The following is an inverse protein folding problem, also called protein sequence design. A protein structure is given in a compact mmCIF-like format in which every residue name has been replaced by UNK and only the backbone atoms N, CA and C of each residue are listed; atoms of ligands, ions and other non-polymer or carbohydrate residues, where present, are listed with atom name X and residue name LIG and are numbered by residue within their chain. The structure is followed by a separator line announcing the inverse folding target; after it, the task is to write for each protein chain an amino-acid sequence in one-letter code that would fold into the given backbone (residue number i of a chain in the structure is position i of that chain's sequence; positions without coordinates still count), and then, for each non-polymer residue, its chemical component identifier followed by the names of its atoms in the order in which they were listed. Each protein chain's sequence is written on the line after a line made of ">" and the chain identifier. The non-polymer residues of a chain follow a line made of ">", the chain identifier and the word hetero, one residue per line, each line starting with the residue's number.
data_IF_185842615055
#
_entry.id   IF_185842615055
#
_cell.length_a   1.000
_cell.length_b   1.000
_cell.length_c   1.000
_cell.angle_alpha   90.00
_cell.angle_beta   90.00
_cell.angle_gamma   90.00
#
_symmetry.space_group_name_H-M   'P 1'
#
loop_
_entity.id
_entity.type
_entity.pdbx_description
1 polymer ?
#
# COMPACT_ATOMS: atom_id res chain seq x y z
N UNK A 1 -11.75 -19.86 2.59
CA UNK A 1 -10.59 -20.13 1.45
C UNK A 1 -10.92 -18.94 0.56
N UNK A 2 -12.27 -18.86 0.42
CA UNK A 2 -12.28 -17.72 -1.01
C UNK A 2 -11.31 -16.30 -0.68
N UNK A 3 -12.04 -15.68 0.84
CA UNK A 3 -11.09 -13.87 1.21
C UNK A 3 -9.58 -14.17 1.14
N UNK A 4 -8.53 -15.71 0.98
CA UNK A 4 -7.63 -15.08 0.96
C UNK A 4 -6.71 -15.29 -0.88
N UNK A 5 -7.83 -15.49 -1.70
CA UNK A 5 -7.44 -15.56 -3.48
C UNK A 5 -7.49 -14.11 -4.11
N UNK A 6 -5.98 -14.12 -4.74
CA UNK A 6 -5.48 -12.71 -5.40
C UNK A 6 -7.17 -12.70 -5.97
N UNK A 7 -7.87 -11.08 -6.61
CA UNK A 7 -8.93 -11.09 -6.92
C UNK A 7 -9.29 -11.48 -8.36
N UNK A 8 -8.00 -11.68 -8.89
CA UNK A 8 -7.91 -12.12 -10.58
C UNK A 8 -8.35 -14.16 -10.49
N UNK A 9 -7.82 -14.67 -9.17
CA UNK A 9 -8.10 -15.49 -9.50
C UNK A 9 -9.55 -16.61 -8.73
N UNK A 10 -10.53 -15.40 -8.07
CA UNK A 10 -11.71 -14.73 -7.93
C UNK A 10 -12.49 -15.07 -9.27
N UNK A 11 -12.00 -14.25 -9.82
CA UNK A 11 -12.88 -13.90 -11.18
C UNK A 11 -12.47 -15.32 -11.98
N UNK A 12 -11.48 -15.82 -11.85
CA UNK A 12 -11.35 -16.73 -12.94
C UNK A 12 -12.13 -18.22 -12.89
N UNK A 13 -12.13 -18.66 -11.30
CA UNK A 13 -12.86 -19.40 -10.83
C UNK A 13 -14.02 -19.99 -11.47
N UNK A 14 -15.02 -18.58 -11.17
CA UNK A 14 -16.30 -19.45 -11.52
C UNK A 14 -16.71 -19.16 -13.25
N UNK A 15 -15.92 -18.71 -13.88
CA UNK A 15 -15.27 -18.64 -15.49
C UNK A 15 -14.86 -20.31 -15.83
N UNK A 16 -14.30 -20.46 -15.07
CA UNK A 16 -13.77 -21.94 -15.43
C UNK A 16 -14.41 -23.03 -14.72
N UNK A 17 -15.23 -23.05 -13.80
CA UNK A 17 -16.62 -23.77 -13.48
C UNK A 17 -17.48 -23.69 -14.46
N UNK A 18 -18.07 -22.64 -15.04
CA UNK A 18 -18.69 -22.25 -15.65
C UNK A 18 -18.47 -23.77 -17.14
N UNK A 19 -17.43 -23.32 -17.67
CA UNK A 19 -16.95 -24.18 -18.87
C UNK A 19 -17.33 -25.75 -18.75
N UNK A 20 -16.75 -25.83 -17.75
CA UNK A 20 -16.71 -27.16 -16.93
C UNK A 20 -18.73 -27.55 -16.93
N UNK A 21 -19.06 -27.08 -16.74
CA UNK A 21 -20.68 -27.44 -16.32
C UNK A 21 -21.21 -27.15 -17.67
N UNK A 22 -20.86 -26.35 -18.32
CA UNK A 22 -21.65 -26.34 -19.87
C UNK A 22 -20.98 -27.45 -20.52
N UNK A 23 -19.67 -27.82 -20.86
CA UNK A 23 -19.14 -29.00 -21.52
C UNK A 23 -19.82 -30.43 -20.78
N UNK A 24 -19.96 -30.74 -19.65
CA UNK A 24 -21.00 -31.46 -18.47
C UNK A 24 -22.48 -31.31 -19.45
N UNK A 25 -23.08 -30.51 -19.19
CA UNK A 25 -24.52 -30.26 -19.35
C UNK A 25 -24.53 -30.32 -21.23
N UNK A 26 -23.49 -30.01 -22.28
CA UNK A 26 -23.84 -30.14 -23.37
C UNK A 26 -23.71 -31.72 -24.03
N UNK A 27 -22.80 -32.61 -23.19
CA UNK A 27 -22.64 -33.52 -23.10
C UNK A 27 -23.84 -34.63 -22.77
N UNK A 28 -24.22 -34.24 -21.74
CA UNK A 28 -25.58 -34.92 -20.84
C UNK A 28 -26.99 -34.42 -22.09
N UNK A 29 -26.93 -33.38 -23.13
CA UNK A 29 -27.85 -33.12 -23.78
C UNK A 29 -27.95 -33.42 -24.84
N UNK A 30 -26.75 -33.52 -25.86
CA UNK A 30 -26.17 -34.59 -26.48
C UNK A 30 -26.44 -36.23 -26.60
N UNK A 31 -26.45 -36.97 -25.27
CA UNK A 31 -26.44 -38.13 -25.11
C UNK A 31 -28.27 -37.98 -25.13
N UNK A 32 -28.78 -37.80 -24.94
CA UNK A 32 -30.34 -37.92 -24.58
C UNK A 32 -31.19 -37.14 -25.67
N UNK A 33 -30.47 -36.25 -26.46
CA UNK A 33 -31.32 -35.59 -27.65
C UNK A 33 -30.60 -36.69 -28.65
N UNK A 34 -29.62 -36.68 -29.31
CA UNK A 34 -29.41 -37.32 -30.63
C UNK A 34 -29.93 -38.86 -30.16
N UNK A 35 -29.69 -39.27 -29.76
CA UNK A 35 -29.99 -40.92 -29.36
C UNK A 35 -31.28 -40.95 -29.60
N UNK A 36 -32.22 -39.72 -29.10
CA UNK A 36 -34.05 -40.30 -29.61
C UNK A 36 -34.12 -39.51 -30.56
N UNK A 37 -33.46 -38.20 -31.32
CA UNK A 37 -33.62 -37.89 -32.61
C UNK A 37 -33.41 -39.18 -34.24
N UNK A 38 -32.16 -39.55 -33.85
CA UNK A 38 -31.49 -40.75 -34.33
C UNK A 38 -32.33 -41.80 -34.42
N UNK A 39 -33.36 -42.36 -33.25
CA UNK A 39 -34.29 -43.35 -33.55
C UNK A 39 -35.30 -42.98 -34.13
N UNK A 40 -35.69 -41.65 -33.96
CA UNK A 40 -37.28 -40.93 -34.37
C UNK A 40 -36.66 -40.85 -36.21
N UNK A 41 -35.69 -40.78 -36.23
CA UNK A 41 -35.09 -40.53 -38.03
C UNK A 41 -35.11 -41.28 -38.92
N UNK A 42 -34.84 -42.76 -38.35
CA UNK A 42 -34.84 -44.57 -39.22
C UNK A 42 -36.24 -44.54 -38.88
N UNK A 43 -36.89 -44.81 -38.20
CA UNK A 43 -38.50 -45.40 -37.66
C UNK A 43 -38.94 -45.48 -39.00
N UNK A 44 -39.41 -44.44 -39.71
CA UNK A 44 -40.17 -44.47 -41.15
C UNK A 44 -39.68 -45.73 -41.90
N UNK A 45 -37.94 -45.51 -42.17
CA UNK A 45 -37.04 -46.65 -42.74
C UNK A 45 -37.43 -48.59 -41.92
N UNK A 46 -37.38 -48.26 -41.38
CA UNK A 46 -38.12 -49.53 -40.17
C UNK A 46 -39.03 -50.32 -40.56
N UNK A 47 -40.38 -49.14 -40.35
CA UNK A 47 -41.89 -49.49 -40.82
C UNK A 47 -42.07 -49.90 -42.08
N UNK A 48 -41.09 -49.26 -42.73
CA UNK A 48 -41.18 -49.67 -44.72
C UNK A 48 -40.72 -50.88 -44.62
N UNK A 49 -39.23 -51.18 -44.18
CA UNK A 49 -38.94 -52.70 -44.42
C UNK A 49 -39.73 -53.73 -43.99
N UNK A 50 -40.23 -53.08 -42.17
CA UNK A 50 -41.63 -54.27 -41.65
C UNK A 50 -42.01 -54.60 -42.88
N UNK A 51 -42.72 -53.73 -43.53
CA UNK A 51 -43.85 -53.58 -44.68
C UNK A 51 -43.66 -54.94 -45.40
N UNK A 52 -42.39 -54.24 -46.23
CA UNK A 52 -41.69 -55.24 -47.54
C UNK A 52 -41.51 -56.19 -47.18
N UNK A 53 -41.29 -56.97 -45.38
CA UNK A 53 -41.06 -58.56 -45.17
C UNK A 53 -42.34 -58.99 -45.41
N UNK A 54 -43.55 -57.88 -44.56
CA UNK A 54 -44.45 -58.72 -44.19
C UNK A 54 -45.29 -59.32 -45.82
N UNK A 55 -44.98 -57.96 -46.65
CA UNK A 55 -45.74 -58.21 -48.17
C UNK A 55 -44.88 -59.71 -48.94
N UNK A 56 -43.52 -59.80 -48.32
CA UNK A 56 -42.56 -61.01 -49.25
C UNK A 56 -42.72 -61.90 -48.80
N UNK A 57 -43.21 -61.86 -47.49
CA UNK A 57 -43.92 -63.41 -46.74
C UNK A 57 -44.93 -63.88 -47.21
N UNK A 58 -45.58 -62.61 -47.52
CA UNK A 58 -47.70 -63.71 -48.07
C UNK A 58 -47.15 -63.63 -49.48
N UNK A 59 -46.30 -63.17 -50.21
CA UNK A 59 -46.00 -63.53 -51.92
C UNK A 59 -45.40 -65.05 -51.79
N UNK A 60 -44.51 -65.24 -50.57
CA UNK A 60 -43.74 -66.85 -50.88
C UNK A 60 -44.69 -67.13 -50.46
N UNK A 61 -45.82 -67.35 -49.75
CA UNK A 61 -46.84 -68.09 -49.21
C UNK A 61 -47.88 -68.50 -50.24
N UNK A 62 -48.04 -67.76 -51.60
CA UNK A 62 -49.16 -67.88 -52.44
C UNK A 62 -48.44 -68.35 -53.71
N UNK A 63 -46.80 -68.63 -53.61
CA UNK A 63 -46.06 -68.90 -55.03
C UNK A 63 -45.82 -70.24 -54.88
N UNK A 64 -46.28 -70.92 -56.38
CA UNK A 64 -45.78 -72.31 -56.78
C UNK A 64 -44.07 -72.68 -56.09
N UNK A 65 -43.41 -71.93 -56.84
CA UNK A 65 -41.88 -72.12 -56.08
C UNK A 65 -41.37 -70.67 -55.26
N UNK A 66 -41.38 -70.92 -54.02
CA UNK A 66 -40.92 -69.84 -53.10
C UNK A 66 -39.49 -69.53 -52.96
N UNK A 67 -38.87 -70.37 -53.40
CA UNK A 67 -37.20 -70.16 -53.37
C UNK A 67 -36.46 -69.43 -54.41
N UNK A 68 -37.29 -69.62 -55.94
CA UNK A 68 -36.28 -69.06 -56.61
C UNK A 68 -37.55 -67.37 -56.93
N UNK A 69 -38.25 -67.42 -56.14
CA UNK A 69 -38.92 -65.57 -55.76
C UNK A 69 -38.03 -65.28 -54.62
N UNK A 70 -38.09 -65.72 -53.64
CA UNK A 70 -36.70 -64.85 -52.53
C UNK A 70 -34.95 -64.75 -53.22
N UNK A 71 -34.91 -65.88 -54.01
CA UNK A 71 -33.58 -65.42 -54.31
C UNK A 71 -33.60 -64.21 -55.47
N UNK A 72 -34.98 -63.95 -56.23
CA UNK A 72 -34.57 -63.03 -57.31
C UNK A 72 -34.73 -61.92 -56.61
N UNK A 73 -35.33 -61.69 -55.13
CA UNK A 73 -35.72 -60.40 -54.40
C UNK A 73 -34.22 -60.23 -53.45
N UNK A 74 -33.23 -61.74 -53.18
CA UNK A 74 -32.24 -61.24 -52.75
C UNK A 74 -31.10 -60.93 -53.65
N UNK A 75 -31.02 -60.83 -54.79
CA UNK A 75 -30.41 -60.32 -56.10
C UNK A 75 -31.05 -59.11 -55.94
N UNK A 76 -32.20 -58.68 -56.28
CA UNK A 76 -32.57 -56.98 -56.01
C UNK A 76 -31.92 -56.13 -55.04
N UNK A 77 -31.94 -56.91 -53.62
CA UNK A 77 -31.47 -56.06 -52.57
C UNK A 77 -30.27 -55.78 -52.60
N UNK A 78 -29.19 -56.69 -52.85
CA UNK A 78 -27.84 -56.73 -53.62
C UNK A 78 -27.29 -55.42 -53.78
N UNK A 79 -27.89 -53.96 -54.36
CA UNK A 79 -27.97 -52.72 -55.05
C UNK A 79 -28.41 -51.96 -54.00
N UNK A 80 -29.03 -52.44 -52.82
CA UNK A 80 -29.15 -51.51 -51.55
C UNK A 80 -28.18 -51.35 -51.06
N UNK A 81 -28.24 -50.54 -50.42
CA UNK A 81 -26.76 -50.32 -49.19
C UNK A 81 -27.47 -50.71 -47.83
N UNK A 82 -28.83 -50.45 -47.26
CA UNK A 82 -28.82 -50.33 -45.90
C UNK A 82 -30.03 -51.84 -45.73
N UNK A 83 -30.20 -52.49 -46.57
CA UNK A 83 -31.04 -53.58 -46.17
C UNK A 83 -29.93 -54.66 -46.83
N UNK A 84 -30.14 -55.85 -45.74
CA UNK A 84 -29.65 -57.27 -46.13
C UNK A 84 -30.19 -58.56 -46.06
N UNK A 85 -30.44 -59.40 -46.68
CA UNK A 85 -31.28 -60.86 -46.26
C UNK A 85 -29.98 -61.88 -45.54
N UNK A 86 -30.36 -62.57 -44.60
CA UNK A 86 -29.64 -63.28 -43.34
C UNK A 86 -30.20 -64.52 -43.72
N UNK A 87 -29.09 -65.25 -44.36
CA UNK A 87 -29.52 -67.17 -44.26
C UNK A 87 -29.45 -67.71 -43.51
N UNK A 88 -30.17 -68.64 -42.27
CA UNK A 88 -30.13 -69.21 -41.29
C UNK A 88 -29.17 -70.39 -41.45
N UNK A 89 -28.27 -70.72 -43.01
CA UNK A 89 -27.19 -71.66 -42.93
C UNK A 89 -26.25 -70.92 -43.00
N UNK A 90 -26.07 -69.58 -43.19
CA UNK A 90 -24.50 -68.96 -43.03
C UNK A 90 -23.73 -68.40 -42.36
N UNK A 91 -23.49 -69.08 -41.71
CA UNK A 91 -21.97 -68.03 -40.77
C UNK A 91 -22.23 -67.52 -39.69
N UNK A 92 -21.16 -66.73 -38.91
CA UNK A 92 -21.43 -65.48 -38.00
C UNK A 92 -22.11 -64.57 -38.46
N UNK A 93 -22.38 -63.33 -37.50
CA UNK A 93 -23.17 -62.30 -38.58
C UNK A 93 -22.28 -61.46 -39.08
N UNK A 94 -22.91 -61.67 -40.21
CA UNK A 94 -21.82 -60.17 -41.22
C UNK A 94 -21.07 -59.12 -40.39
N UNK A 95 -20.14 -58.79 -39.96
CA UNK A 95 -19.46 -57.55 -39.46
C UNK A 95 -20.84 -56.19 -39.80
N UNK A 96 -20.73 -55.87 -38.89
CA UNK A 96 -21.06 -54.60 -39.19
C UNK A 96 -20.46 -53.56 -40.20
N UNK A 97 -21.10 -53.45 -41.20
CA UNK A 97 -20.54 -52.72 -42.34
C UNK A 97 -19.47 -51.88 -41.65
N UNK A 98 -18.52 -51.97 -41.32
CA UNK A 98 -17.15 -50.99 -40.95
C UNK A 98 -17.44 -49.95 -40.17
N UNK A 99 -17.78 -49.30 -39.04
CA UNK A 99 -17.72 -48.33 -38.65
C UNK A 99 -16.27 -47.72 -38.69
N UNK A 100 -15.50 -48.14 -39.43
CA UNK A 100 -14.35 -47.47 -39.89
C UNK A 100 -14.03 -46.90 -41.09
N UNK A 101 -15.34 -46.23 -41.59
CA UNK A 101 -15.53 -45.20 -42.97
C UNK A 101 -15.86 -44.10 -41.36
N UNK A 102 -15.78 -44.20 -40.81
CA UNK A 102 -16.17 -43.33 -39.57
C UNK A 102 -14.95 -42.24 -39.56
N UNK A 103 -13.96 -42.19 -40.41
CA UNK A 103 -12.41 -41.62 -40.35
C UNK A 103 -12.74 -40.14 -40.00
N UNK A 104 -14.13 -39.49 -40.17
CA UNK A 104 -13.99 -38.03 -39.83
C UNK A 104 -15.02 -37.79 -38.58
N UNK A 105 -14.92 -38.85 -37.54
CA UNK A 105 -15.80 -38.57 -36.39
C UNK A 105 -14.93 -39.19 -35.48
N UNK A 106 -14.37 -38.51 -34.46
CA UNK A 106 -13.60 -39.54 -33.21
C UNK A 106 -14.39 -40.28 -32.59
N UNK A 107 -13.59 -41.65 -32.36
CA UNK A 107 -14.13 -43.05 -31.79
C UNK A 107 -14.97 -42.08 -30.35
N UNK A 108 -13.61 -41.48 -29.10
CA UNK A 108 -14.35 -41.07 -27.88
C UNK A 108 -16.15 -40.60 -28.22
N UNK A 109 -16.46 -39.65 -29.10
CA UNK A 109 -17.80 -39.23 -29.55
C UNK A 109 -18.99 -40.23 -29.92
N UNK A 110 -18.32 -41.16 -30.70
CA UNK A 110 -19.05 -42.60 -31.13
C UNK A 110 -19.41 -43.03 -29.71
N UNK A 111 -18.42 -43.24 -29.28
CA UNK A 111 -18.67 -44.11 -27.39
C UNK A 111 -19.78 -43.42 -26.92
N UNK A 112 -19.79 -41.93 -26.76
CA UNK A 112 -20.47 -41.06 -25.73
C UNK A 112 -21.75 -41.05 -26.53
N UNK A 113 -22.26 -41.11 -27.74
CA UNK A 113 -23.70 -40.66 -28.42
C UNK A 113 -23.67 -43.07 -27.99
N UNK A 114 -24.61 -43.21 -27.14
CA UNK A 114 -25.47 -44.54 -27.53
C UNK A 114 -26.22 -44.73 -28.65
N UNK A 115 -26.04 -45.06 -29.44
CA UNK A 115 -26.39 -45.78 -30.47
C UNK A 115 -27.08 -47.05 -30.19
N UNK A 116 -28.72 -46.62 -30.73
CA UNK A 116 -29.97 -47.38 -29.84
C UNK A 116 -29.63 -48.63 -30.70
N UNK A 117 -30.01 -50.13 -30.49
CA UNK A 117 -29.98 -50.97 -31.38
C UNK A 117 -31.02 -51.06 -32.52
N UNK A 118 -30.86 -50.55 -33.38
CA UNK A 118 -31.36 -50.10 -34.33
C UNK A 118 -31.87 -51.11 -35.83
N UNK A 119 -30.77 -52.07 -35.59
CA UNK A 119 -30.75 -53.70 -36.01
C UNK A 119 -32.02 -54.13 -35.86
N UNK A 120 -32.82 -54.10 -36.93
CA UNK A 120 -34.83 -55.08 -37.27
C UNK A 120 -34.06 -55.98 -37.68
N UNK A 121 -34.25 -57.10 -37.12
CA UNK A 121 -34.60 -57.90 -37.84
C UNK A 121 -36.23 -58.69 -38.40
N UNK A 122 -36.67 -58.73 -39.78
CA UNK A 122 -37.53 -59.75 -39.97
C UNK A 122 -37.33 -60.74 -40.38
N UNK A 123 -38.36 -61.92 -39.96
CA UNK A 123 -38.22 -63.34 -40.03
C UNK A 123 -39.20 -63.81 -41.34
N UNK A 124 -38.18 -64.33 -42.59
CA UNK A 124 -38.78 -64.68 -43.84
C UNK A 124 -39.17 -66.05 -43.86
N UNK A 125 -40.61 -66.80 -43.91
CA UNK A 125 -40.84 -67.82 -43.82
C UNK A 125 -41.51 -68.74 -44.59
N UNK A 126 -41.08 -69.46 -44.86
CA UNK A 126 -41.37 -70.28 -46.51
C UNK A 126 -41.73 -72.17 -45.82
N UNK A 127 -43.11 -72.68 -45.79
CA UNK A 127 -44.05 -73.52 -45.23
C UNK A 127 -44.02 -73.42 -43.84
N UNK A 128 -43.62 -72.06 -43.04
CA UNK A 128 -44.05 -72.43 -41.73
C UNK A 128 -42.42 -72.94 -41.32
N UNK A 129 -41.57 -72.74 -41.99
CA UNK A 129 -39.61 -72.99 -41.87
C UNK A 129 -39.05 -71.63 -41.86
N UNK A 130 -38.57 -70.72 -41.01
CA UNK A 130 -37.79 -70.07 -40.40
C UNK A 130 -36.59 -69.88 -41.34
N UNK A 131 -36.10 -69.37 -42.82
CA UNK A 131 -35.32 -69.45 -43.60
C UNK A 131 -34.18 -68.82 -43.51
N UNK A 132 -34.60 -67.49 -43.22
CA UNK A 132 -33.43 -66.01 -43.09
C UNK A 132 -34.26 -64.88 -42.21
N UNK A 133 -33.36 -63.79 -42.04
CA UNK A 133 -34.10 -62.58 -41.61
C UNK A 133 -33.75 -61.95 -42.78
N UNK A 134 -34.65 -60.47 -42.59
CA UNK A 134 -34.21 -59.40 -43.47
C UNK A 134 -33.93 -58.48 -42.21
N UNK A 135 -32.45 -57.89 -42.50
CA UNK A 135 -31.54 -57.19 -41.55
C UNK A 135 -31.87 -55.70 -42.18
N UNK A 136 -32.24 -54.95 -41.33
CA UNK A 136 -31.90 -53.32 -41.53
C UNK A 136 -30.71 -52.79 -41.17
N UNK A 137 -29.99 -52.19 -41.73
CA UNK A 137 -28.52 -51.27 -41.19
C UNK A 137 -28.35 -50.75 -41.99
N UNK A 138 -28.71 -48.65 -41.09
CA UNK A 138 -29.18 -47.84 -41.80
C UNK A 138 -27.33 -47.58 -41.60
N UNK A 139 -26.60 -46.44 -42.83
CA UNK A 139 -25.44 -45.93 -42.48
C UNK A 139 -26.12 -44.91 -41.69
N UNK A 140 -25.12 -44.37 -40.42
CA UNK A 140 -25.17 -43.42 -39.70
C UNK A 140 -23.96 -42.69 -39.72
N UNK A 141 -22.86 -42.89 -40.84
CA UNK A 141 -21.52 -42.49 -41.14
C UNK A 141 -22.29 -40.19 -41.05
N UNK A 142 -23.14 -39.93 -41.56
CA UNK A 142 -23.26 -38.75 -42.37
C UNK A 142 -24.01 -37.91 -40.81
N UNK A 143 -25.36 -38.82 -40.27
CA UNK A 143 -25.91 -38.09 -39.05
C UNK A 143 -25.02 -38.01 -37.84
N UNK A 144 -24.03 -38.92 -37.79
CA UNK A 144 -23.21 -38.87 -36.78
C UNK A 144 -21.76 -37.97 -37.10
N UNK A 145 -22.14 -37.34 -37.73
CA UNK A 145 -20.81 -36.56 -38.42
C UNK A 145 -21.54 -34.75 -38.39
N UNK A 146 -22.66 -34.72 -38.62
CA UNK A 146 -23.53 -33.89 -38.71
C UNK A 146 -23.54 -32.87 -37.00
N UNK A 147 -23.77 -34.03 -36.00
CA UNK A 147 -23.96 -33.94 -34.52
C UNK A 147 -22.44 -33.50 -34.19
N UNK A 148 -21.23 -34.23 -34.80
CA UNK A 148 -20.08 -33.97 -34.20
C UNK A 148 -19.71 -32.20 -34.74
N UNK A 149 -20.05 -31.85 -36.14
CA UNK A 149 -20.23 -30.47 -36.29
C UNK A 149 -20.97 -29.60 -35.38
N UNK A 150 -22.11 -30.28 -35.23
CA UNK A 150 -23.06 -29.09 -34.04
C UNK A 150 -22.65 -29.41 -32.50
N UNK A 151 -21.92 -29.93 -32.10
CA UNK A 151 -21.09 -30.21 -31.14
C UNK A 151 -20.30 -29.34 -31.25
N UNK A 152 -19.01 -29.55 -31.55
CA UNK A 152 -18.14 -28.44 -32.55
C UNK A 152 -18.06 -26.86 -32.15
N UNK A 153 -19.67 -26.67 -33.10
CA UNK A 153 -19.86 -25.39 -33.53
C UNK A 153 -20.93 -24.92 -31.81
N UNK A 154 -20.96 -25.85 -31.24
CA UNK A 154 -21.59 -24.94 -29.72
C UNK A 154 -20.50 -25.04 -28.42
N UNK A 155 -19.71 -25.52 -28.94
CA UNK A 155 -18.35 -25.71 -27.58
C UNK A 155 -17.82 -24.58 -28.33
N UNK A 156 -17.62 -24.30 -29.33
CA UNK A 156 -16.53 -23.34 -29.79
C UNK A 156 -17.12 -21.80 -29.36
N UNK A 157 -18.47 -22.18 -29.51
CA UNK A 157 -19.19 -20.64 -29.61
C UNK A 157 -19.53 -20.28 -27.59
N UNK A 158 -19.47 -21.47 -26.96
CA UNK A 158 -19.49 -21.28 -25.54
C UNK A 158 -18.16 -20.84 -24.98
N UNK A 159 -16.87 -21.60 -25.53
CA UNK A 159 -15.71 -21.18 -25.24
C UNK A 159 -15.37 -19.67 -25.74
N UNK A 160 -15.60 -19.31 -27.01
CA UNK A 160 -15.50 -17.80 -27.49
C UNK A 160 -16.37 -16.69 -26.56
N UNK A 161 -17.48 -17.15 -26.64
CA UNK A 161 -18.45 -16.48 -25.28
C UNK A 161 -17.41 -16.08 -23.77
N UNK A 162 -16.73 -17.30 -23.24
CA UNK A 162 -16.62 -17.15 -22.08
C UNK A 162 -14.89 -16.51 -22.12
N UNK A 163 -14.65 -17.07 -23.33
CA UNK A 163 -13.33 -15.72 -23.61
C UNK A 163 -13.25 -13.95 -23.48
N UNK A 164 -14.53 -13.88 -24.20
CA UNK A 164 -14.73 -12.40 -24.43
C UNK A 164 -15.21 -11.91 -23.11
N UNK A 165 -16.26 -12.84 -22.00
CA UNK A 165 -16.54 -12.02 -20.90
C UNK A 165 -15.43 -12.31 -20.19
N UNK A 166 -14.29 -13.10 -20.24
CA UNK A 166 -13.05 -13.16 -19.14
C UNK A 166 -12.37 -12.11 -19.27
N UNK A 167 -12.36 -11.91 -20.68
CA UNK A 167 -11.70 -10.67 -21.05
C UNK A 167 -12.15 -9.47 -20.60
N UNK A 168 -13.67 -9.19 -21.20
CA UNK A 168 -14.16 -7.89 -20.38
C UNK A 168 -14.02 -7.65 -18.87
N UNK A 169 -14.37 -8.66 -18.38
CA UNK A 169 -14.27 -8.92 -16.67
C UNK A 169 -13.02 -8.78 -16.26
N UNK A 170 -11.89 -9.31 -17.35
CA UNK A 170 -9.85 -8.87 -16.78
C UNK A 170 -10.04 -7.35 -16.63
N UNK A 171 -10.51 -6.44 -17.85
CA UNK A 171 -9.69 -5.25 -18.21
C UNK A 171 -10.79 -4.37 -17.24
N UNK A 172 -12.22 -4.78 -17.19
CA UNK A 172 -12.89 -4.21 -15.87
C UNK A 172 -11.95 -4.05 -14.74
N UNK A 173 -11.72 -5.14 -13.77
CA UNK A 173 -11.24 -5.70 -12.80
C UNK A 173 -10.19 -4.55 -13.10
N UNK A 174 -9.02 -4.49 -13.97
CA UNK A 174 -7.81 -3.80 -13.95
C UNK A 174 -8.14 -1.97 -13.80
N UNK A 175 -9.02 -1.86 -14.53
CA UNK A 175 -9.62 0.15 -14.71
C UNK A 175 -10.37 0.03 -13.35
N UNK A 176 -11.15 -0.60 -12.97
CA UNK A 176 -11.94 -0.53 -11.14
C UNK A 176 -10.56 -0.68 -10.26
N UNK A 177 -9.69 -1.47 -10.45
CA UNK A 177 -8.95 -2.17 -8.80
C UNK A 177 -7.82 -0.35 -8.70
N UNK A 178 -7.14 -0.75 -10.10
CA UNK A 178 -5.84 0.39 -10.01
C UNK A 178 -6.19 1.65 -9.41
N UNK A 179 -7.24 2.46 -9.35
CA UNK A 179 -7.51 3.95 -9.19
C UNK A 179 -7.54 3.57 -7.54
N UNK A 180 -8.32 2.24 -7.16
CA UNK A 180 -8.11 2.01 -5.79
C UNK A 180 -6.86 2.33 -4.74
N UNK A 181 -6.17 1.25 -5.55
CA UNK A 181 -4.43 1.65 -5.02
C UNK A 181 -3.88 2.49 -5.04
N UNK A 182 -3.92 3.19 -6.11
CA UNK A 182 -3.46 5.21 -6.09
C UNK A 182 -3.96 5.77 -4.56
N UNK A 183 -4.95 5.33 -4.77
CA UNK A 183 -5.70 6.22 -3.70
C UNK A 183 -5.09 5.55 -2.09
N UNK A 184 -5.14 4.15 -1.95
CA UNK A 184 -4.81 3.72 -0.68
C UNK A 184 -3.20 4.30 -0.77
N UNK A 185 -2.28 3.99 -1.40
CA UNK A 185 -1.14 4.53 -1.67
C UNK A 185 -1.07 5.99 -1.16
N UNK A 186 -1.86 6.74 -1.59
CA UNK A 186 -2.25 8.29 -1.44
C UNK A 186 -2.29 8.48 -0.09
N UNK A 187 -3.10 7.82 0.46
CA UNK A 187 -3.65 8.10 1.74
C UNK A 187 -2.60 7.69 2.74
N UNK A 188 -2.05 6.45 2.72
CA UNK A 188 -0.62 6.39 3.34
C UNK A 188 0.25 7.07 3.40
N UNK A 189 0.46 8.09 2.47
CA UNK A 189 1.51 9.17 2.42
C UNK A 189 1.13 10.47 3.12
N UNK A 190 -0.12 10.75 2.66
CA UNK A 190 -0.84 11.81 3.98
C UNK A 190 -0.75 11.66 5.58
N UNK A 191 -1.03 10.15 5.55
CA UNK A 191 -0.47 9.71 7.20
C UNK A 191 0.77 10.07 7.33
N UNK A 192 1.78 9.92 6.63
CA UNK A 192 3.02 10.46 7.00
C UNK A 192 3.49 11.75 6.90
N UNK A 193 2.82 13.00 6.47
CA UNK A 193 3.05 14.02 6.31
C UNK A 193 2.92 14.36 4.91
N UNK A 194 2.85 13.76 4.20
CA UNK A 194 3.66 14.49 2.76
C UNK A 194 1.57 14.87 1.93
N UNK A 195 1.88 15.68 1.88
CA UNK A 195 0.58 16.38 1.24
C UNK A 195 0.61 17.17 -0.07
N UNK A 196 2.21 17.20 -0.71
CA UNK A 196 2.22 17.58 -1.38
C UNK A 196 2.75 17.32 -3.22
N UNK A 197 2.16 15.36 -3.19
CA UNK A 197 2.00 14.71 -4.29
C UNK A 197 0.60 14.64 -4.04
N UNK A 198 -0.23 14.85 -5.16
CA UNK A 198 -1.59 14.49 -5.38
C UNK A 198 -1.58 12.76 -5.90
N UNK A 199 -2.67 12.51 -5.29
CA UNK A 199 -3.26 11.47 -5.85
C UNK A 199 -3.92 11.21 -7.54
N UNK A 200 -3.35 10.58 -8.17
CA UNK A 200 -3.84 10.47 -9.23
C UNK A 200 -5.41 10.34 -9.47
N UNK A 201 -5.87 11.18 -10.12
CA UNK A 201 -7.87 10.87 -10.46
C UNK A 201 -7.80 10.24 -11.66
N UNK A 202 -8.55 9.30 -11.10
CA UNK A 202 -9.39 7.84 -12.37
C UNK A 202 -10.06 6.90 -12.02
N UNK A 203 -9.96 6.26 -12.88
CA UNK A 203 -10.72 5.11 -12.22
C UNK A 203 -12.82 5.90 -12.36
N UNK A 204 -13.69 4.82 -12.84
CA UNK A 204 -15.18 5.18 -12.20
C UNK A 204 -15.53 6.52 -11.69
N UNK A 205 -16.76 7.05 -11.71
CA UNK A 205 -16.86 8.14 -11.56
C UNK A 205 -16.94 8.68 -9.66
N UNK A 206 -17.50 7.26 -9.30
CA UNK A 206 -17.44 7.01 -7.82
C UNK A 206 -16.13 7.32 -7.08
N UNK A 207 -14.86 6.38 -7.80
CA UNK A 207 -13.63 6.71 -7.51
C UNK A 207 -12.87 7.79 -7.48
N UNK A 208 -13.13 8.21 -9.16
CA UNK A 208 -12.68 9.63 -9.25
C UNK A 208 -12.89 10.88 -8.11
N UNK A 209 -14.38 10.71 -7.88
CA UNK A 209 -14.81 12.22 -6.52
C UNK A 209 -14.13 12.06 -4.94
N UNK A 210 -13.82 10.19 -4.70
CA UNK A 210 -13.47 9.85 -3.93
C UNK A 210 -11.52 10.46 -3.70
N UNK A 211 -11.08 10.64 -5.11
CA UNK A 211 -9.76 10.54 -5.19
C UNK A 211 -9.78 12.73 -5.03
N UNK A 212 -10.45 12.95 -5.62
CA UNK A 212 -10.49 14.59 -5.88
C UNK A 212 -11.09 15.20 -4.27
N UNK A 213 -11.71 14.17 -3.18
CA UNK A 213 -11.88 14.97 -2.10
C UNK A 213 -10.26 14.62 -1.23
N UNK A 214 -10.33 13.50 -1.48
CA UNK A 214 -8.71 13.27 -0.57
C UNK A 214 -7.77 14.29 -0.77
N UNK A 215 -8.10 14.64 -2.28
CA UNK A 215 -6.47 15.83 -2.98
C UNK A 215 -7.13 17.38 -2.62
N UNK A 216 -8.69 17.46 -2.06
CA UNK A 216 -9.11 18.68 -1.79
C UNK A 216 -8.58 18.63 -0.09
N UNK A 217 -8.95 17.62 0.35
CA UNK A 217 -8.58 17.14 2.00
C UNK A 217 -6.74 17.41 2.36
N UNK A 218 -6.00 17.09 1.48
CA UNK A 218 -4.88 16.83 1.20
C UNK A 218 -3.92 18.41 1.11
N UNK A 219 -4.75 19.17 0.33
CA UNK A 219 -4.37 20.83 0.21
C UNK A 219 -4.85 21.63 1.63
N UNK A 220 -5.90 21.29 1.88
CA UNK A 220 -6.61 21.95 3.50
C UNK A 220 -5.19 21.57 4.71
N UNK A 221 -4.82 20.00 4.50
CA UNK A 221 -3.91 20.05 5.93
C UNK A 221 -2.38 20.33 5.43
N UNK A 222 -2.55 20.53 4.37
CA UNK A 222 -0.76 21.39 3.66
C UNK A 222 -1.00 22.90 4.67
N UNK A 223 -2.26 22.94 3.97
CA UNK A 223 -1.95 24.83 4.27
C UNK A 223 -2.18 25.03 5.80
N UNK A 224 -3.09 23.86 6.64
CA UNK A 224 -3.20 23.94 8.10
C UNK A 224 -1.47 23.54 8.52
N UNK A 225 -1.18 22.65 8.13
CA UNK A 225 0.53 22.62 8.74
C UNK A 225 1.37 23.63 8.57
N UNK A 226 1.10 24.43 7.46
CA UNK A 226 2.09 25.14 6.90
C UNK A 226 1.65 26.92 7.82
N UNK A 227 0.23 26.91 8.12
CA UNK A 227 -0.12 27.98 8.82
C UNK A 227 0.28 27.77 10.61
N UNK A 228 0.09 26.66 10.97
CA UNK A 228 0.94 26.31 12.42
C UNK A 228 1.88 26.62 12.36
N UNK A 229 3.07 26.05 11.04
CA UNK A 229 4.70 26.41 11.77
C UNK A 229 4.56 28.09 11.38
N UNK A 230 4.33 28.83 10.77
CA UNK A 230 3.97 30.32 10.91
C UNK A 230 3.97 30.91 11.87
N UNK A 231 2.65 29.99 12.49
CA UNK A 231 2.44 30.81 13.85
C UNK A 231 3.29 30.56 14.74
N UNK A 232 4.10 29.34 14.94
CA UNK A 232 4.63 28.81 15.90
C UNK A 232 6.14 29.51 15.60
N UNK A 233 6.66 30.07 14.47
CA UNK A 233 7.45 31.08 14.35
C UNK A 233 7.15 32.80 14.71
N UNK A 234 6.06 33.08 14.75
CA UNK A 234 5.65 34.13 14.99
C UNK A 234 5.68 34.32 16.44
N UNK A 235 5.31 33.53 17.38
CA UNK A 235 5.29 33.08 18.96
C UNK A 235 6.32 32.93 19.52
N UNK A 236 7.51 31.78 18.50
CA UNK A 236 8.83 31.97 19.43
C UNK A 236 9.88 33.77 18.97
N UNK A 237 9.06 34.20 18.11
CA UNK A 237 9.85 35.57 17.50
C UNK A 237 9.03 37.11 18.70
N UNK A 238 8.22 36.84 18.79
CA UNK A 238 7.24 37.92 20.13
C UNK A 238 7.81 37.47 21.26
N UNK A 239 7.97 36.32 21.71
CA UNK A 239 8.53 35.53 23.05
C UNK A 239 10.01 36.05 22.92
N UNK A 240 10.59 36.00 22.42
CA UNK A 240 12.23 36.78 21.79
C UNK A 240 12.00 38.20 22.10
N UNK A 241 11.23 38.67 21.30
CA UNK A 241 11.58 40.51 21.51
C UNK A 241 10.72 40.77 22.60
N UNK A 242 9.70 40.32 23.65
CA UNK A 242 9.45 40.43 24.69
C UNK A 242 10.45 40.40 26.14
N UNK A 243 11.01 39.25 25.75
CA UNK A 243 12.17 39.10 26.49
C UNK A 243 13.34 39.85 26.48
N UNK A 244 13.38 40.61 25.36
CA UNK A 244 14.49 41.22 24.90
C UNK A 244 14.10 42.82 25.62
N UNK A 245 12.88 43.25 25.59
CA UNK A 245 12.38 44.46 26.06
C UNK A 245 12.30 44.54 27.68
N UNK A 246 11.83 43.11 28.20
CA UNK A 246 11.86 43.10 29.37
C UNK A 246 13.08 43.61 30.45
N UNK A 247 14.23 42.66 29.74
CA UNK A 247 16.00 42.97 29.80
C UNK A 247 16.32 44.30 30.11
N UNK A 248 15.99 44.80 29.14
CA UNK A 248 16.10 46.82 28.79
C UNK A 248 15.18 46.74 30.04
N UNK A 249 14.33 46.86 29.96
CA UNK A 249 13.54 47.86 31.00
C UNK A 249 13.94 47.47 32.65
N UNK A 250 14.73 46.17 32.60
CA UNK A 250 14.85 45.81 34.45
C UNK A 250 16.14 46.43 34.35
N UNK A 251 17.31 46.72 32.95
CA UNK A 251 18.00 47.41 33.12
C UNK A 251 18.49 48.77 33.47
N UNK A 252 17.30 49.60 32.54
CA UNK A 252 17.50 51.00 32.46
C UNK A 252 16.71 51.32 33.87
N UNK A 253 15.64 50.71 34.54
CA UNK A 253 15.01 51.08 35.68
C UNK A 253 15.89 50.20 37.07
N UNK A 254 16.03 48.99 36.75
CA UNK A 254 16.78 48.67 38.52
C UNK A 254 17.93 48.92 38.36
N UNK A 255 19.10 49.02 37.63
CA UNK A 255 20.05 49.13 37.40
C UNK A 255 20.75 50.96 38.14
N UNK A 256 20.02 52.04 37.68
CA UNK A 256 20.78 53.22 38.19
C UNK A 256 20.17 53.50 39.87
N UNK A 257 18.82 52.84 40.08
CA UNK A 257 18.40 52.78 41.33
C UNK A 257 19.11 52.25 42.54
N UNK A 258 19.35 50.69 42.21
CA UNK A 258 20.50 50.01 42.96
C UNK A 258 21.97 50.35 43.24
N UNK A 259 22.26 51.31 41.78
CA UNK A 259 23.50 52.12 42.09
C UNK A 259 23.57 53.12 43.02
N UNK A 260 21.96 54.09 43.09
CA UNK A 260 22.16 55.07 43.28
C UNK A 260 22.15 54.39 45.45
N UNK A 261 21.08 53.75 45.95
CA UNK A 261 20.93 52.98 46.87
C UNK A 261 22.13 52.21 47.50
N UNK A 262 23.29 52.03 46.74
CA UNK A 262 24.97 51.29 47.42
C UNK A 262 25.52 52.66 47.17
N UNK A 263 25.58 53.58 46.65
CA UNK A 263 26.61 54.75 46.97
C UNK A 263 25.61 55.85 48.03
N UNK A 264 24.33 55.78 48.05
CA UNK A 264 24.10 56.41 49.23
C UNK A 264 24.62 55.87 50.47
N UNK A 265 24.18 54.41 50.56
CA UNK A 265 24.59 53.16 51.56
C UNK A 265 26.22 53.91 52.23
N UNK A 266 27.00 53.59 51.18
CA UNK A 266 28.54 53.72 50.97
C UNK A 266 28.86 55.31 51.58
N UNK A 267 27.75 56.30 51.45
CA UNK A 267 28.32 57.57 52.06
C UNK A 267 28.07 57.43 53.25
N UNK A 268 26.58 57.01 53.81
CA UNK A 268 26.25 56.78 54.99
C UNK A 268 27.08 56.18 56.14
N UNK A 269 27.68 54.73 55.68
CA UNK A 269 28.66 54.34 55.83
C UNK A 269 29.70 54.99 56.62
N UNK A 270 30.36 55.80 55.69
CA UNK A 270 31.31 56.96 55.75
C UNK A 270 31.29 58.18 56.93
N UNK A 271 29.97 58.69 56.86
CA UNK A 271 29.53 59.53 57.46
C UNK A 271 29.43 59.36 58.96
N UNK A 272 28.99 58.15 59.08
CA UNK A 272 28.46 57.14 60.29
C UNK A 272 29.82 57.04 61.18
N UNK A 273 31.34 56.83 60.74
CA UNK A 273 32.10 56.27 61.27
C UNK A 273 32.39 57.16 62.75
N UNK A 274 32.11 58.67 62.72
CA UNK A 274 32.24 59.09 64.39
C UNK A 274 31.35 58.95 65.43
N UNK A 275 30.30 58.20 64.77
CA UNK A 275 28.70 57.92 66.16
C UNK A 275 28.82 56.63 65.90
N UNK A 276 29.27 55.57 65.98
CA UNK A 276 29.52 54.21 67.01
C UNK A 276 28.34 53.52 66.50
N UNK A 277 26.85 53.90 66.49
CA UNK A 277 25.76 53.23 66.45
C UNK A 277 25.05 52.60 64.92
N UNK A 278 25.40 53.38 64.01
CA UNK A 278 24.83 53.53 62.67
C UNK A 278 25.29 52.37 61.87
N UNK A 279 26.75 51.92 61.59
CA UNK A 279 27.66 51.38 61.00
C UNK A 279 27.28 49.58 60.42
N UNK A 280 26.34 48.76 61.19
CA UNK A 280 25.77 47.80 61.20
C UNK A 280 24.34 47.98 60.22
N UNK A 281 23.48 48.06 60.77
CA UNK A 281 22.64 48.43 59.98
C UNK A 281 22.76 49.34 58.54
N UNK A 282 23.75 49.87 58.33
CA UNK A 282 24.03 50.40 56.85
C UNK A 282 24.72 49.41 56.19
N UNK A 283 25.39 48.42 56.97
CA UNK A 283 26.03 47.57 56.74
C UNK A 283 25.11 46.23 55.57
N UNK A 284 24.35 45.98 56.67
CA UNK A 284 23.55 44.78 56.31
C UNK A 284 22.58 45.67 54.95
N UNK A 285 22.30 47.05 55.33
CA UNK A 285 21.79 47.53 53.91
C UNK A 285 22.24 46.88 52.26
N UNK A 286 23.64 47.98 52.61
CA UNK A 286 24.53 47.83 51.84
C UNK A 286 24.57 46.21 51.01
N UNK A 287 24.77 44.92 51.78
CA UNK A 287 24.97 43.67 51.58
C UNK A 287 23.83 42.87 50.79
N UNK A 288 22.04 43.95 51.48
CA UNK A 288 21.08 43.50 50.81
C UNK A 288 20.95 44.00 49.44
N UNK A 289 21.52 45.27 48.88
CA UNK A 289 21.73 45.55 47.55
C UNK A 289 22.58 45.10 47.05
N UNK A 290 23.49 44.46 47.48
CA UNK A 290 24.70 43.59 46.58
C UNK A 290 23.81 42.49 45.94
N UNK A 291 23.09 41.88 46.85
CA UNK A 291 22.45 40.46 46.82
C UNK A 291 21.77 41.18 45.65
N UNK A 292 20.58 41.72 45.76
CA UNK A 292 19.54 42.15 44.47
C UNK A 292 20.36 42.79 43.21
N UNK A 293 21.31 43.23 43.49
CA UNK A 293 22.13 43.59 41.97
C UNK A 293 22.82 42.04 41.34
N UNK A 294 23.13 41.66 42.06
CA UNK A 294 23.64 39.89 41.66
C UNK A 294 22.46 39.39 41.23
N UNK A 295 21.21 39.38 41.62
CA UNK A 295 20.03 38.71 41.58
C UNK A 295 19.37 39.40 40.31
N UNK A 296 19.18 40.93 40.03
CA UNK A 296 18.79 41.09 38.65
C UNK A 296 19.67 40.88 37.76
N UNK A 297 21.22 40.89 38.30
CA UNK A 297 22.13 40.63 37.05
C UNK A 297 21.74 39.23 36.36
N UNK A 298 21.80 38.32 37.06
CA UNK A 298 21.46 36.79 36.80
C UNK A 298 20.00 36.71 35.89
N UNK A 299 18.87 37.91 35.97
CA UNK A 299 17.97 37.50 35.82
C UNK A 299 18.07 38.29 34.41
N UNK A 300 18.65 38.97 34.17
CA UNK A 300 18.88 40.02 33.07
C UNK A 300 19.67 38.71 31.91
N UNK A 301 20.68 38.17 32.74
CA UNK A 301 21.66 37.16 31.87
C UNK A 301 20.66 35.92 30.97
N UNK A 302 19.54 35.77 32.01
CA UNK A 302 18.72 34.52 31.85
C UNK A 302 17.46 35.08 30.95
N UNK A 303 17.10 36.15 30.67
CA UNK A 303 16.47 37.41 29.61
C UNK A 303 16.49 37.28 28.30
N UNK A 304 17.78 37.88 28.83
CA UNK A 304 18.74 38.46 27.56
C UNK A 304 20.22 38.06 27.61
N UNK A 305 20.34 36.98 27.14
CA UNK A 305 22.24 36.32 26.94
C UNK A 305 23.11 37.77 26.01
N UNK A 306 23.12 38.37 26.66
CA UNK A 306 23.72 40.39 26.60
C UNK A 306 24.82 39.93 25.92
N UNK A 307 25.06 38.40 24.99
CA UNK A 307 26.27 38.63 24.28
C UNK A 307 26.17 38.73 22.47
N UNK A 308 25.21 37.97 21.74
CA UNK A 308 25.44 37.93 21.00
C UNK A 308 25.62 38.71 19.81
N UNK A 309 24.84 39.89 20.23
CA UNK A 309 24.59 41.12 19.10
C UNK A 309 25.92 42.38 19.30
N UNK A 310 26.23 42.27 20.69
CA UNK A 310 27.20 42.71 21.06
C UNK A 310 28.96 42.39 20.54
N UNK A 311 28.84 40.82 21.09
CA UNK A 311 30.06 40.12 21.24
C UNK A 311 30.70 39.64 19.86
N UNK A 312 29.22 39.31 19.25
CA UNK A 312 29.46 37.58 19.12
C UNK A 312 28.90 36.68 18.92
N UNK A 313 28.46 35.49 18.10
CA UNK A 313 28.32 34.38 18.64
C UNK A 313 29.41 33.10 19.20
N UNK A 314 30.63 33.27 18.65
CA UNK A 314 31.55 32.50 19.16
C UNK A 314 31.74 32.92 20.47
N UNK A 315 32.12 34.19 20.61
CA UNK A 315 32.59 34.88 21.91
C UNK A 315 31.74 34.31 23.36
N UNK A 316 30.07 34.94 22.57
CA UNK A 316 29.28 34.20 23.55
C UNK A 316 29.07 32.71 24.00
N UNK A 317 29.45 31.74 22.89
CA UNK A 317 29.42 30.44 23.12
C UNK A 317 30.82 30.27 24.54
N UNK A 318 31.88 30.71 23.74
CA UNK A 318 32.97 30.66 24.65
C UNK A 318 32.94 30.87 26.23
N UNK A 319 32.00 32.49 26.38
CA UNK A 319 31.52 32.76 27.98
C UNK A 319 30.87 31.47 28.44
N UNK A 320 29.51 31.05 27.85
CA UNK A 320 29.20 29.97 28.49
C UNK A 320 29.81 29.04 28.82
N UNK A 321 30.83 27.92 28.17
CA UNK A 321 31.59 27.15 28.44
C UNK A 321 32.35 27.34 29.83
N UNK A 322 33.42 28.84 29.68
CA UNK A 322 33.90 29.10 30.77
C UNK A 322 33.25 29.65 32.07
N UNK A 323 31.75 30.10 31.74
CA UNK A 323 31.27 29.92 32.77
C UNK A 323 30.55 28.49 33.64
N UNK A 324 29.94 27.39 32.64
CA UNK A 324 29.72 26.34 32.94
C UNK A 324 31.11 25.91 34.05
N UNK A 325 32.38 25.88 33.14
CA UNK A 325 33.78 25.73 33.82
C UNK A 325 34.12 26.13 35.41
N UNK A 326 33.56 27.09 35.90
CA UNK A 326 33.41 28.00 36.81
C UNK A 326 32.19 27.81 37.78
N UNK A 327 31.40 26.97 37.30
CA UNK A 327 30.16 26.21 38.25
C UNK A 327 30.53 25.07 38.94
N UNK A 328 31.09 24.07 37.80
CA UNK A 328 31.44 22.83 37.74
C UNK A 328 32.82 22.56 37.76
N UNK A 329 33.92 22.73 38.48
CA UNK A 329 35.48 22.76 37.93
C UNK A 329 35.76 21.05 38.12
N UNK A 330 34.82 20.34 38.53
CA UNK A 330 35.20 19.02 38.30
C UNK A 330 34.97 18.04 37.62
N UNK A 331 34.35 19.03 36.28
CA UNK A 331 33.89 18.24 35.04
C UNK A 331 34.89 19.02 34.10
N UNK A 332 35.76 17.68 33.00
CA UNK A 332 36.72 17.59 32.55
C UNK A 332 35.78 18.19 31.50
N UNK A 333 35.81 19.26 30.86
CA UNK A 333 35.62 20.30 29.43
C UNK A 333 35.99 20.35 28.35
N UNK A 334 35.71 19.81 27.46
CA UNK A 334 36.33 19.89 26.03
C UNK A 334 36.17 20.30 24.80
N UNK A 335 36.24 21.61 24.59
CA UNK A 335 35.26 22.52 23.32
C UNK A 335 36.54 22.45 21.80
N UNK A 336 35.32 22.48 20.91
CA UNK A 336 35.85 22.74 19.23
C UNK A 336 34.88 23.78 18.72
N UNK A 337 34.91 25.16 18.72
CA UNK A 337 34.08 26.07 18.54
C UNK A 337 35.14 26.63 16.86
N UNK A 338 34.35 26.75 15.94
CA UNK A 338 34.32 26.84 14.96
C UNK A 338 34.37 28.46 14.64
N UNK A 339 35.38 29.46 14.71
CA UNK A 339 35.11 30.95 14.34
C UNK A 339 34.34 31.22 13.50
N UNK A 340 33.95 30.95 12.19
CA UNK A 340 32.90 30.95 11.32
C UNK A 340 31.15 31.04 12.46
N UNK A 341 31.50 31.03 13.38
CA UNK A 341 30.39 30.97 13.65
C UNK A 341 29.96 32.48 14.16
N UNK A 342 30.87 33.72 14.00
CA UNK A 342 30.42 34.79 14.04
C UNK A 342 29.93 35.59 12.76
N UNK A 343 29.74 34.64 11.76
CA UNK A 343 28.72 35.04 10.24
C UNK A 343 27.49 34.74 10.48
N UNK A 344 27.31 34.13 11.84
CA UNK A 344 25.88 34.00 11.75
C UNK A 344 25.09 34.88 13.09
N UNK A 345 24.12 35.52 12.29
CA UNK A 345 23.06 36.84 13.39
C UNK A 345 21.90 36.25 13.12
N UNK A 346 21.03 37.13 13.87
CA UNK A 346 19.59 36.61 13.77
C UNK A 346 19.11 35.43 14.68
N UNK A 347 17.82 34.95 14.57
CA UNK A 347 17.54 33.89 15.24
C UNK A 347 17.85 32.66 15.13
N UNK A 348 18.47 32.83 13.75
CA UNK A 348 19.78 31.77 13.91
C UNK A 348 20.93 31.44 15.39
N UNK A 349 21.30 32.80 14.92
CA UNK A 349 22.82 32.87 16.13
C UNK A 349 22.01 32.77 17.65
N UNK A 350 20.65 32.97 17.71
CA UNK A 350 20.14 32.79 19.21
C UNK A 350 19.62 31.13 18.86
N UNK A 351 19.20 30.71 18.44
CA UNK A 351 19.26 29.53 18.60
C UNK A 351 20.24 28.08 18.87
N UNK A 352 21.24 28.91 18.33
CA UNK A 352 22.46 27.70 18.93
C UNK A 352 22.74 28.45 19.88
N UNK A 353 23.12 29.44 20.36
CA UNK A 353 23.35 29.61 21.83
C UNK A 353 22.57 28.99 22.71
N UNK A 354 21.10 28.90 22.50
CA UNK A 354 20.21 28.14 23.39
C UNK A 354 20.28 27.06 23.59
N UNK A 355 20.66 26.18 22.44
CA UNK A 355 20.75 24.99 22.33
C UNK A 355 22.21 24.82 23.19
N UNK A 356 23.39 25.35 23.21
CA UNK A 356 23.86 24.70 23.54
C UNK A 356 23.95 25.35 25.24
N UNK A 357 23.39 26.39 25.45
CA UNK A 357 23.38 27.38 26.86
C UNK A 357 22.07 25.86 27.73
N UNK A 358 20.86 25.40 26.99
CA UNK A 358 20.22 24.09 27.33
C UNK A 358 20.63 22.90 27.70
N UNK A 359 21.56 22.60 26.62
CA UNK A 359 22.31 21.11 26.90
C UNK A 359 23.45 20.75 27.91
N UNK A 360 24.34 22.40 28.03
CA UNK A 360 25.16 22.86 29.25
C UNK A 360 24.57 22.36 30.28
N UNK A 361 23.45 23.21 30.79
CA UNK A 361 22.72 23.39 31.94
C UNK A 361 21.89 22.01 32.19
N UNK A 362 21.13 21.27 31.35
CA UNK A 362 20.43 19.71 31.26
C UNK A 362 22.09 18.45 31.95
N UNK A 363 23.21 18.98 31.84
CA UNK A 363 24.23 18.29 32.25
C UNK A 363 25.09 18.67 33.63
N UNK A 364 24.46 19.68 34.18
CA UNK A 364 25.00 20.67 35.32
C UNK A 364 23.78 20.00 36.31
N UNK A 365 22.40 19.90 36.09
CA UNK A 365 21.34 19.23 36.53
C UNK A 365 21.02 17.89 36.50
N UNK A 366 21.20 16.92 35.65
CA UNK A 366 20.57 15.74 35.57
C UNK A 366 21.80 14.95 34.96
N UNK A 367 22.81 15.08 34.79
CA UNK A 367 23.39 13.85 33.83
C UNK A 367 24.50 13.29 35.10
N UNK A 368 24.61 13.65 36.01
CA UNK A 368 26.00 13.43 36.76
C UNK A 368 27.65 13.09 36.21
N UNK A 369 27.49 14.09 35.40
CA UNK A 369 28.66 13.71 34.00
C UNK A 369 29.86 14.01 34.72
N UNK A 370 31.14 13.41 34.74
CA UNK A 370 32.15 13.68 34.91
C UNK A 370 33.23 14.28 33.67
N UNK A 371 33.02 14.20 32.15
CA UNK A 371 33.59 14.70 31.45
C UNK A 371 32.21 15.14 30.08
N UNK A 372 32.26 16.56 29.66
CA UNK A 372 31.41 17.00 28.96
C UNK A 372 32.62 17.23 27.67
N UNK A 373 32.09 16.96 26.52
CA UNK A 373 32.39 17.81 25.20
C UNK A 373 31.58 18.45 24.14
N UNK A 374 31.89 19.37 23.91
CA UNK A 374 31.14 20.55 23.40
C UNK A 374 31.66 20.87 21.54
N UNK A 375 30.87 20.75 20.67
CA UNK A 375 31.36 21.22 19.48
C UNK A 375 30.61 21.82 18.30
N UNK A 376 31.01 22.67 17.96
CA UNK A 376 29.64 23.67 17.36
C UNK A 376 30.77 24.13 15.71
N UNK A 377 30.32 23.59 14.59
CA UNK A 377 31.21 23.55 13.69
C UNK A 377 30.63 23.89 12.37
N UNK A 378 30.88 24.36 11.31
CA UNK A 378 30.13 25.00 10.37
C UNK A 378 30.30 23.83 8.80
N UNK A 379 29.80 22.96 8.56
CA UNK A 379 30.29 21.89 7.51
C UNK A 379 29.25 22.18 6.10
N UNK A 380 30.08 22.98 5.20
CA UNK A 380 28.92 23.34 3.94
C UNK A 380 28.01 24.34 4.49
N UNK A 381 26.84 24.35 4.06
CA UNK A 381 25.89 25.13 4.36
C UNK A 381 25.11 24.79 5.62
N UNK A 382 25.77 23.31 6.23
CA UNK A 382 25.31 23.63 7.52
C UNK A 382 25.24 23.62 8.89
N UNK A 383 25.09 24.18 9.32
CA UNK A 383 26.06 24.29 10.89
C UNK A 383 25.61 22.95 11.88
N UNK A 384 26.61 22.39 12.87
CA UNK A 384 26.44 21.18 13.47
C UNK A 384 26.74 21.50 14.97
N UNK A 385 26.02 21.20 15.62
CA UNK A 385 26.32 21.33 17.19
C UNK A 385 26.27 19.80 17.71
N UNK A 386 27.30 19.42 18.50
CA UNK A 386 27.16 18.14 19.24
C UNK A 386 27.49 18.91 20.97
N UNK A 387 26.51 18.12 21.23
CA UNK A 387 27.08 18.38 22.87
C UNK A 387 27.24 16.47 23.34
N UNK A 388 28.03 16.55 24.22
CA UNK A 388 28.53 15.01 24.87
C UNK A 388 28.60 14.95 25.88
N UNK A 389 28.08 14.26 27.17
CA UNK A 389 28.46 13.87 28.18
C UNK A 389 28.54 11.93 28.90
N UNK A 390 29.34 11.64 29.48
CA UNK A 390 29.35 10.57 30.20
C UNK A 390 28.29 10.05 30.88
N UNK A 391 26.88 10.79 31.39
CA UNK A 391 26.39 11.27 32.32
C UNK A 391 25.47 9.95 32.07
N UNK A 392 24.35 9.90 33.21
CA UNK A 392 23.44 8.65 33.12
C UNK A 392 22.10 8.67 32.02
N UNK A 393 22.26 9.91 31.31
CA UNK A 393 21.27 10.08 29.93
C UNK A 393 20.13 10.28 30.47
N UNK A 394 18.93 9.86 29.01
CA UNK A 394 17.85 10.48 29.38
C UNK A 394 16.78 9.37 29.64
N UNK A 395 16.17 9.68 30.35
CA UNK A 395 14.51 8.92 31.22
C UNK A 395 14.03 7.73 29.58
N UNK A 396 14.29 6.86 29.76
CA UNK A 396 13.83 5.86 28.77
C UNK A 396 11.95 6.39 28.20
N UNK A 397 11.19 7.02 28.72
CA UNK A 397 10.03 7.38 28.48
C UNK A 397 10.21 8.77 27.67
N UNK A 398 11.05 9.45 27.34
CA UNK A 398 11.20 10.63 26.38
C UNK A 398 10.29 11.79 26.61
N UNK A 399 9.68 11.89 27.76
CA UNK A 399 9.07 13.10 28.58
C UNK A 399 9.73 13.94 28.30
N UNK A 400 9.75 15.07 27.51
CA UNK A 400 10.70 16.07 26.84
C UNK A 400 10.02 17.43 27.96
N UNK A 401 10.97 17.16 29.05
CA UNK A 401 10.79 18.35 29.92
C UNK A 401 11.12 19.99 29.31
N UNK A 402 10.32 20.81 30.05
CA UNK A 402 10.11 22.09 29.40
C UNK A 402 11.39 22.89 28.05
N UNK A 403 12.59 22.21 28.96
CA UNK A 403 13.86 22.80 28.12
C UNK A 403 13.75 21.92 26.81
N UNK A 404 14.12 20.46 26.72
CA UNK A 404 14.49 19.84 25.28
C UNK A 404 12.72 19.95 24.27
N UNK A 405 11.84 20.33 25.16
CA UNK A 405 10.32 20.41 24.21
C UNK A 405 10.66 21.78 23.34
N UNK A 406 11.02 22.76 24.10
CA UNK A 406 11.53 24.20 23.33
C UNK A 406 12.89 24.17 22.71
N UNK A 407 13.75 23.43 22.99
CA UNK A 407 14.92 23.12 21.66
C UNK A 407 14.57 22.88 20.51
N UNK A 408 13.68 21.39 20.88
CA UNK A 408 13.14 21.06 19.66
C UNK A 408 12.08 21.98 18.69
N UNK A 409 11.55 22.56 19.27
CA UNK A 409 10.21 23.32 18.58
C UNK A 409 11.42 24.72 17.79
N UNK A 410 12.01 25.14 18.57
CA UNK A 410 13.24 26.39 17.91
C UNK A 410 13.81 25.79 16.85
N UNK A 411 14.54 24.27 17.05
CA UNK A 411 15.33 24.04 15.65
C UNK A 411 14.38 23.81 14.58
N UNK A 412 13.19 23.77 14.97
CA UNK A 412 12.31 23.19 13.85
C UNK A 412 11.68 23.99 13.10
N UNK A 413 11.46 24.96 13.61
CA UNK A 413 11.17 26.34 13.60
C UNK A 413 12.25 27.21 12.16
N UNK A 414 13.35 26.86 12.62
CA UNK A 414 14.31 27.01 11.65
C UNK A 414 14.47 26.00 10.23
N UNK A 415 13.91 24.82 10.17
CA UNK A 415 14.64 23.98 9.22
C UNK A 415 15.68 23.11 9.75
N UNK A 416 15.62 22.88 10.91
CA UNK A 416 16.54 22.21 11.27
C UNK A 416 15.97 21.10 12.36
N UNK A 417 17.29 19.97 12.40
CA UNK A 417 17.06 18.86 13.16
C UNK A 417 17.63 18.54 14.59
N UNK A 418 17.29 18.79 15.53
CA UNK A 418 17.39 18.04 16.79
C UNK A 418 17.40 16.52 16.81
N UNK A 419 18.70 15.80 17.71
CA UNK A 419 18.51 14.46 18.06
C UNK A 419 19.02 14.10 19.05
N UNK A 420 18.54 13.41 19.91
CA UNK A 420 18.79 12.78 21.11
C UNK A 420 19.13 11.78 21.35
N UNK A 421 20.75 11.49 21.62
CA UNK A 421 20.66 9.44 21.41
C UNK A 421 21.91 9.40 22.54
N UNK A 422 22.08 8.11 22.74
CA UNK A 422 23.22 7.62 23.76
C UNK A 422 23.20 5.93 23.17
N UNK A 423 24.69 6.57 23.20
CA UNK A 423 25.89 5.48 22.39
C UNK A 423 27.03 5.26 22.83
N UNK A 424 27.50 4.20 23.06
CA UNK A 424 28.68 3.99 23.83
C UNK A 424 28.86 4.24 25.69
N UNK A 425 27.76 4.00 26.01
CA UNK A 425 27.89 4.96 27.81
C UNK A 425 27.63 6.07 27.48
N UNK A 426 27.54 7.07 25.92
CA UNK A 426 27.92 8.84 26.25
C UNK A 426 26.60 8.91 25.96
N UNK A 427 25.97 10.36 25.98
CA UNK A 427 24.56 10.70 25.69
C UNK A 427 25.08 12.24 25.12
N UNK A 428 24.46 11.91 23.83
CA UNK A 428 24.23 12.99 22.90
C UNK A 428 23.25 13.95 22.49
N UNK A 429 24.06 15.09 22.69
CA UNK A 429 22.99 15.90 21.79
C UNK A 429 23.18 16.84 20.49
N UNK A 430 22.36 16.44 19.53
CA UNK A 430 23.14 16.78 18.18
C UNK A 430 21.88 17.72 17.51
N UNK A 431 22.20 18.74 17.04
CA UNK A 431 21.63 19.91 16.32
C UNK A 431 22.16 20.07 15.14
N UNK A 432 21.24 19.91 13.79
CA UNK A 432 21.74 20.22 12.48
C UNK A 432 20.86 21.52 11.85
N UNK A 433 21.18 22.80 11.49
CA UNK A 433 20.43 23.67 11.37
C UNK A 433 21.13 24.38 9.99
N UNK A 434 20.25 23.90 8.82
CA UNK A 434 20.55 24.80 7.81
C UNK A 434 21.12 26.70 7.54
N UNK A 435 22.07 27.32 6.98
CA UNK A 435 22.83 28.21 6.85
C UNK A 435 21.90 29.50 5.96
N UNK A 436 21.20 28.27 5.06
CA UNK A 436 20.52 29.60 3.58
C UNK A 436 19.37 30.46 3.95
N UNK A 437 18.81 29.58 4.79
CA UNK A 437 17.59 30.51 5.18
C UNK A 437 17.36 32.02 5.80
N UNK A 438 18.66 33.04 5.78
CA UNK A 438 18.88 34.16 5.98
C UNK A 438 19.72 34.71 5.66
N UNK A 439 20.42 34.29 4.03
CA UNK A 439 20.89 35.15 3.22
C UNK A 439 20.29 36.18 2.68
N UNK A 440 18.69 35.42 2.71
CA UNK A 440 18.25 36.26 1.38
C UNK A 440 17.38 37.49 2.08
N UNK A 441 17.34 37.31 3.46
CA UNK A 441 16.36 39.04 4.40
C UNK A 441 17.72 40.00 4.03
N UNK A 442 18.60 40.02 3.99
CA UNK A 442 19.87 40.90 4.29
C UNK A 442 20.28 41.72 2.32
N UNK A 443 20.01 41.28 1.95
CA UNK A 443 20.09 41.51 0.47
C UNK A 443 19.01 42.61 0.17
N UNK A 444 17.70 42.03 0.86
CA UNK A 444 16.33 43.38 0.47
C UNK A 444 15.82 44.72 1.76
N UNK A 445 17.50 45.23 2.33
CA UNK A 445 17.14 46.42 2.36
C UNK A 445 17.31 48.11 1.34
#
# INVERSE_FOLDING_TARGET
>A
MWRRLSFRTQLFLPLGAGLLSALILGGILLQTFATKQLADEHEPARRSIQTIAAALNNTLRASDDPQKILDAFVQSLDASTDIQFRRMEGGPPPAPKDLRSLKSVPQWFVNLITIPEMEAAFPVVIDGKHVGDIVFFPDMSADLFEKWMGFLALTSLVAALMVLTGTVAYAFAGSALRPLQHLGEGLTRMRRGDYAKPIPVGGPPEIRKSCEEANALAATLGQLSQDNRDLMHRLVSLQDDERRDLARELHDELGPLLFSIRAGTIALIEAARPAGNLGKSAQDVLQSVEALQHTNRRILDRLRPLYIEDLGLETSVQTLLRNFHKQAPHIGLTDTIDPGLNAIGGPLAQTVYRVIQEALTNVLRHAEANNVQVQAVVVEDTLVIEISDDGGGFPPDNVFGRGLTGMHERVRALSGSLSLLRAHERTYVRCRLPMQATRDAASSG
#
